data_IF_702398500218
#
_entry.id   IF_702398500218
#
_cell.length_a   1.000
_cell.length_b   1.000
_cell.length_c   1.000
_cell.angle_alpha   90.00
_cell.angle_beta   90.00
_cell.angle_gamma   90.00
#
_symmetry.space_group_name_H-M   'P 1'
#
loop_
_entity.id
_entity.type
_entity.pdbx_description
1 polymer ?
#
# COMPACT_ATOMS: atom_id res chain seq x y z
N UNK A 1 0.72 -25.65 26.22
CA UNK A 1 -0.23 -24.35 26.58
C UNK A 1 0.90 -23.22 25.45
N UNK A 2 0.68 -22.66 24.15
CA UNK A 2 1.55 -22.27 23.15
C UNK A 2 0.72 -20.82 23.56
N UNK A 3 1.49 -19.74 24.22
CA UNK A 3 1.72 -18.27 24.37
C UNK A 3 1.62 -17.92 22.47
N UNK A 4 0.12 -17.28 22.77
CA UNK A 4 0.34 -16.29 21.18
C UNK A 4 1.47 -15.48 21.58
N UNK A 5 2.16 -15.78 20.08
CA UNK A 5 3.41 -15.21 19.79
C UNK A 5 2.94 -13.31 19.00
N UNK A 6 2.70 -12.64 20.30
CA UNK A 6 2.65 -11.35 19.48
C UNK A 6 4.33 -11.35 18.82
N UNK A 7 4.66 -10.59 17.92
CA UNK A 7 5.87 -10.54 16.97
C UNK A 7 6.29 -9.33 18.04
N UNK A 8 7.96 -10.16 17.95
CA UNK A 8 9.03 -9.91 19.31
C UNK A 8 9.00 -8.23 18.74
N UNK A 9 8.73 -7.21 17.83
CA UNK A 9 9.01 -5.71 17.68
C UNK A 9 7.79 -4.64 18.04
N UNK A 10 6.35 -5.52 17.78
CA UNK A 10 5.35 -4.56 18.32
C UNK A 10 5.13 -4.70 19.09
N UNK A 11 5.48 -3.64 20.46
CA UNK A 11 5.05 -4.48 21.43
C UNK A 11 3.68 -4.11 21.92
N UNK A 12 3.03 -3.23 21.51
CA UNK A 12 1.60 -2.49 21.07
C UNK A 12 0.49 -2.83 20.57
N UNK A 13 0.42 -3.94 19.63
CA UNK A 13 -0.16 -4.08 18.76
C UNK A 13 -0.68 -3.69 17.78
N UNK A 14 -0.25 -2.62 16.86
CA UNK A 14 -0.76 -1.77 15.51
C UNK A 14 -0.62 -2.54 15.06
N UNK A 15 -2.60 -2.77 14.54
CA UNK A 15 -2.86 -3.49 13.76
C UNK A 15 -3.85 -2.03 12.51
N UNK A 16 -3.59 -2.35 10.95
CA UNK A 16 -4.09 -1.54 10.18
C UNK A 16 -2.93 -0.70 9.57
N UNK A 17 -3.26 -0.13 7.91
CA UNK A 17 -4.87 -0.56 7.28
C UNK A 17 -4.54 -1.37 5.73
N UNK A 18 -4.89 -1.64 5.58
CA UNK A 18 -4.95 -2.75 4.29
C UNK A 18 -4.93 -1.38 3.23
N UNK A 19 -3.50 -1.94 1.51
CA UNK A 19 -3.95 -0.87 1.32
C UNK A 19 -3.97 -2.05 -0.44
N UNK A 20 -4.73 -1.57 -1.07
CA UNK A 20 -4.93 -2.51 -2.07
C UNK A 20 -4.60 -1.66 -3.96
N UNK A 21 -3.17 -1.88 -4.28
CA UNK A 21 -3.10 -1.17 -5.78
C UNK A 21 -3.82 -2.13 -6.38
N UNK A 22 -4.42 -1.64 -7.76
CA UNK A 22 -4.81 -2.35 -8.95
C UNK A 22 -4.64 -1.98 -10.19
N UNK A 23 -4.09 -2.17 -11.41
CA UNK A 23 -3.09 -1.61 -12.19
C UNK A 23 -4.17 -2.47 -13.21
N UNK A 24 -5.29 -1.59 -14.27
CA UNK A 24 -6.09 -2.83 -15.36
C UNK A 24 -6.19 -1.74 -16.45
N UNK A 25 -6.23 -1.56 -17.52
CA UNK A 25 -6.44 -1.23 -18.60
C UNK A 25 -6.26 0.43 -18.87
N UNK A 26 -5.05 0.55 -18.47
CA UNK A 26 -4.57 2.40 -18.80
C UNK A 26 -4.61 2.63 -17.18
N UNK A 27 -5.32 2.19 -16.38
CA UNK A 27 -5.36 2.94 -15.09
C UNK A 27 -5.06 2.13 -14.11
N UNK A 28 -4.95 2.95 -13.23
CA UNK A 28 -3.88 2.63 -11.70
C UNK A 28 -5.10 2.91 -10.37
N UNK A 29 -5.59 2.10 -9.79
CA UNK A 29 -6.55 2.68 -8.25
C UNK A 29 -5.77 2.26 -7.49
N UNK A 30 -5.23 3.17 -6.21
CA UNK A 30 -4.64 2.58 -5.46
C UNK A 30 -6.03 3.12 -4.29
N UNK A 31 -5.97 2.01 -3.61
CA UNK A 31 -7.22 1.98 -2.42
C UNK A 31 -6.43 1.73 -0.94
N UNK A 32 -6.90 2.32 0.33
CA UNK A 32 -6.94 1.92 1.31
C UNK A 32 -7.71 2.53 2.29
N UNK A 33 -8.18 1.03 3.62
CA UNK A 33 -9.18 1.58 4.31
C UNK A 33 -9.04 2.36 5.67
N UNK A 34 -9.39 2.82 6.63
CA UNK A 34 -9.04 3.63 7.72
C UNK A 34 -9.25 3.48 8.80
N UNK A 35 -8.52 1.81 9.33
CA UNK A 35 -9.21 1.65 10.45
C UNK A 35 -7.97 1.48 11.06
N UNK A 36 -7.54 1.90 12.10
CA UNK A 36 -6.09 1.33 12.81
C UNK A 36 -6.57 1.16 14.49
N UNK A 37 -6.20 -0.17 14.59
CA UNK A 37 -6.43 -0.89 16.01
C UNK A 37 -5.16 -0.89 16.89
N UNK A 38 -5.39 -0.74 18.24
CA UNK A 38 -4.14 -0.32 18.92
C UNK A 38 -4.77 -2.17 19.78
N UNK A 39 -4.29 -3.00 20.09
CA UNK A 39 -4.30 -4.57 20.23
C UNK A 39 -5.66 -4.95 19.58
N UNK A 40 -6.73 -4.73 20.68
CA UNK A 40 -8.21 -5.48 20.37
C UNK A 40 -9.19 -3.75 20.14
N UNK A 41 -8.82 -3.04 19.81
CA UNK A 41 -9.41 -1.64 20.18
C UNK A 41 -9.45 -1.42 18.94
N UNK A 42 -10.62 -0.55 18.24
CA UNK A 42 -10.39 0.61 16.94
C UNK A 42 -10.13 2.16 17.67
N UNK A 43 -9.34 2.65 17.20
CA UNK A 43 -8.82 3.68 17.48
C UNK A 43 -9.58 4.86 16.66
N UNK A 44 -8.82 4.53 15.61
CA UNK A 44 -9.19 5.09 14.32
C UNK A 44 -10.47 4.41 13.19
N UNK A 45 -11.05 4.98 12.43
CA UNK A 45 -12.03 4.64 11.03
C UNK A 45 -11.38 5.33 10.30
N UNK A 46 -10.39 5.96 10.25
CA UNK A 46 -10.78 6.73 8.82
C UNK A 46 -9.48 8.20 8.57
N UNK A 47 -8.65 6.83 8.69
CA UNK A 47 -6.83 7.32 8.59
C UNK A 47 -6.84 6.85 6.67
N UNK A 48 -6.00 7.97 6.69
CA UNK A 48 -5.19 8.10 5.19
C UNK A 48 -3.56 7.80 4.94
N UNK A 49 -3.65 6.35 4.43
CA UNK A 49 -1.77 6.40 4.00
C UNK A 49 -1.92 6.04 2.75
N UNK A 50 -3.08 6.38 1.82
CA UNK A 50 -3.00 6.41 0.04
C UNK A 50 -2.62 7.90 0.27
N UNK A 51 -1.42 7.85 -0.57
CA UNK A 51 -1.38 9.53 -1.03
C UNK A 51 -1.21 9.78 -2.42
N UNK A 52 -0.69 10.86 -3.32
CA UNK A 52 -0.02 11.52 -4.35
C UNK A 52 0.96 11.98 -4.18
N UNK A 53 1.71 11.54 -4.91
CA UNK A 53 3.63 12.45 -4.17
C UNK A 53 4.41 12.77 -5.93
N UNK A 54 4.72 13.36 -6.01
CA UNK A 54 5.79 13.78 -6.82
C UNK A 54 5.61 14.44 -7.94
N UNK A 55 6.08 14.58 -9.07
CA UNK A 55 5.73 15.72 -10.04
C UNK A 55 4.73 15.92 -10.55
N UNK A 56 3.96 16.64 -9.69
CA UNK A 56 2.35 16.52 -10.70
C UNK A 56 0.84 16.00 -10.08
N UNK A 57 1.75 15.25 -8.65
CA UNK A 57 1.16 13.88 -8.52
C UNK A 57 0.65 13.08 -9.09
N UNK A 58 2.06 12.71 -9.81
CA UNK A 58 1.91 11.54 -10.67
C UNK A 58 2.32 10.05 -10.06
N UNK A 59 2.26 9.98 -9.16
CA UNK A 59 2.74 8.61 -8.41
C UNK A 59 1.44 8.23 -7.18
N UNK A 60 1.20 7.34 -7.18
CA UNK A 60 0.72 7.20 -5.95
C UNK A 60 1.61 5.76 -5.04
N UNK A 61 1.38 6.84 -3.68
CA UNK A 61 1.90 5.61 -2.38
C UNK A 61 1.07 5.40 -1.56
N UNK A 62 1.13 4.14 -1.18
CA UNK A 62 0.66 3.87 -0.01
C UNK A 62 1.33 2.97 1.18
N UNK A 63 1.10 2.98 2.32
CA UNK A 63 2.17 2.82 3.23
C UNK A 63 1.31 1.53 4.41
N UNK A 64 1.65 0.63 4.84
CA UNK A 64 1.09 -0.13 6.07
C UNK A 64 1.99 -0.08 6.96
N UNK A 65 1.72 0.99 7.93
CA UNK A 65 2.89 0.04 9.41
C UNK A 65 2.05 1.79 9.82
N UNK A 66 3.02 2.39 11.01
CA UNK A 66 3.33 3.87 11.75
C UNK A 66 3.03 4.87 11.00
N UNK A 67 2.06 5.79 11.01
CA UNK A 67 2.47 7.21 10.19
C UNK A 67 3.54 7.65 10.35
N UNK A 68 4.64 8.02 11.63
CA UNK A 68 5.75 9.11 10.96
C UNK A 68 6.60 8.02 10.43
N UNK A 69 6.73 6.73 10.45
CA UNK A 69 7.61 5.89 9.56
C UNK A 69 7.02 5.97 8.35
N UNK A 70 6.07 6.09 7.83
CA UNK A 70 4.75 6.24 6.68
C UNK A 70 5.98 8.34 5.82
N UNK A 71 5.69 8.86 6.96
CA UNK A 71 6.16 10.07 6.74
C UNK A 71 8.07 10.46 6.02
N UNK A 72 8.90 9.60 7.03
CA UNK A 72 9.74 9.89 6.47
C UNK A 72 10.22 8.92 4.92
N UNK A 73 9.58 7.68 4.82
CA UNK A 73 9.75 6.87 3.61
C UNK A 73 9.42 7.57 2.03
N UNK A 74 7.95 8.65 2.78
CA UNK A 74 7.72 9.32 1.33
C UNK A 74 8.70 10.18 1.31
N UNK A 75 9.09 11.52 2.46
CA UNK A 75 9.80 12.36 1.87
C UNK A 75 10.96 11.74 1.32
N UNK A 76 11.33 10.48 2.07
CA UNK A 76 13.26 10.05 1.53
C UNK A 76 12.71 9.63 -0.32
N UNK A 77 11.14 9.33 -0.33
CA UNK A 77 10.84 8.99 -1.88
C UNK A 77 10.86 9.93 -3.29
N UNK A 78 10.06 11.12 -2.33
CA UNK A 78 10.48 12.34 -2.99
C UNK A 78 11.63 12.57 -3.74
N UNK A 79 12.69 12.65 -2.81
CA UNK A 79 13.80 13.09 -2.72
C UNK A 79 14.40 12.74 -3.84
N UNK A 80 14.30 11.01 -4.18
CA UNK A 80 14.53 10.74 -5.01
C UNK A 80 13.94 10.31 -6.18
N UNK A 81 12.37 10.61 -6.44
CA UNK A 81 12.22 10.98 -7.58
C UNK A 81 12.31 12.39 -8.45
N UNK A 82 12.86 13.56 -7.50
CA UNK A 82 13.79 14.25 -7.74
C UNK A 82 14.51 14.63 -8.25
N UNK A 83 15.50 13.44 -7.86
CA UNK A 83 16.56 13.51 -8.50
C UNK A 83 16.63 12.33 -9.59
N UNK A 84 15.32 11.35 -9.64
CA UNK A 84 15.23 10.69 -11.20
C UNK A 84 14.20 11.18 -12.04
N UNK A 85 14.14 11.88 -12.34
CA UNK A 85 12.58 12.30 -13.17
C UNK A 85 12.41 11.06 -13.83
N UNK A 86 10.89 10.61 -13.84
CA UNK A 86 10.19 9.53 -15.26
C UNK A 86 11.45 7.90 -14.55
N UNK A 87 11.91 7.75 -13.78
CA UNK A 87 12.58 6.76 -13.45
C UNK A 87 11.94 6.03 -11.84
N UNK A 88 10.39 5.70 -11.97
CA UNK A 88 10.61 5.36 -10.01
C UNK A 88 10.84 3.82 -10.20
N UNK A 89 11.04 3.26 -11.05
CA UNK A 89 11.95 2.04 -10.40
C UNK A 89 13.22 2.06 -9.45
N UNK A 90 14.13 3.07 -10.59
CA UNK A 90 15.38 3.68 -10.19
C UNK A 90 15.33 4.28 -8.71
N UNK A 91 14.40 5.04 -8.57
CA UNK A 91 13.96 5.90 -6.83
C UNK A 91 13.57 4.80 -6.06
N UNK A 92 12.61 3.55 -6.62
CA UNK A 92 12.40 2.84 -5.43
C UNK A 92 13.59 1.99 -5.24
N UNK A 93 14.74 1.45 -5.88
CA UNK A 93 15.57 0.72 -6.04
C UNK A 93 16.52 1.59 -5.11
N UNK A 94 16.63 3.04 -4.80
CA UNK A 94 17.99 3.45 -4.19
C UNK A 94 17.19 3.74 -2.87
N UNK A 95 15.76 3.94 -2.61
CA UNK A 95 14.65 4.36 -1.54
C UNK A 95 14.95 2.74 -0.77
N UNK A 96 14.81 1.51 -1.46
CA UNK A 96 15.45 -0.01 -0.79
C UNK A 96 16.69 0.32 -0.20
N UNK A 97 17.67 0.30 -0.86
CA UNK A 97 19.04 0.21 -0.24
C UNK A 97 18.98 1.72 0.85
N UNK A 98 18.82 2.66 0.67
CA UNK A 98 18.81 3.43 2.01
C UNK A 98 17.79 3.47 3.56
N UNK A 99 16.65 2.13 3.07
CA UNK A 99 16.18 1.54 4.01
C UNK A 99 16.36 0.39 4.68
N UNK A 100 17.36 -0.05 3.80
CA UNK A 100 17.64 -1.55 4.41
C UNK A 100 19.40 -1.11 5.28
N UNK A 101 19.87 -0.04 5.05
CA UNK A 101 20.81 0.45 5.28
C UNK A 101 20.80 1.20 6.61
N UNK A 102 19.42 1.83 6.68
CA UNK A 102 19.26 2.96 7.99
C UNK A 102 19.25 1.76 8.98
N UNK A 103 20.24 2.05 10.53
CA UNK A 103 20.01 2.00 11.55
C UNK A 103 18.17 1.46 12.67
N UNK A 104 17.49 2.62 12.14
CA UNK A 104 15.91 2.68 12.42
C UNK A 104 15.15 2.15 11.62
N UNK A 105 15.07 2.52 9.80
CA UNK A 105 14.23 2.00 9.35
C UNK A 105 14.25 0.66 8.75
N UNK A 106 15.55 -0.01 8.91
CA UNK A 106 15.69 -1.89 8.58
C UNK A 106 14.79 -2.57 9.33
N UNK A 107 14.63 -1.95 10.56
CA UNK A 107 13.67 -2.69 11.39
C UNK A 107 12.33 -2.22 11.59
N UNK A 108 11.54 -1.45 10.86
CA UNK A 108 9.91 -1.41 10.79
C UNK A 108 9.97 -2.72 9.93
N UNK A 109 8.49 -3.34 10.07
CA UNK A 109 7.83 -4.11 9.56
C UNK A 109 6.88 -4.01 8.47
N UNK A 110 7.27 -2.55 8.55
CA UNK A 110 6.27 -1.76 7.21
C UNK A 110 6.56 -1.95 5.68
N UNK A 111 5.57 -2.46 5.02
CA UNK A 111 5.62 -2.41 3.50
C UNK A 111 5.07 -1.35 2.77
N UNK A 112 5.20 -0.67 1.72
CA UNK A 112 4.84 0.62 0.87
C UNK A 112 4.83 -0.18 -0.54
N UNK A 113 3.45 0.22 -1.18
CA UNK A 113 3.05 0.38 -2.44
C UNK A 113 3.79 1.36 -3.28
N UNK A 114 4.14 1.66 -4.43
CA UNK A 114 4.24 2.70 -5.07
C UNK A 114 4.08 2.38 -6.29
N UNK A 115 3.00 3.08 -7.29
CA UNK A 115 2.70 2.99 -8.40
C UNK A 115 2.53 4.15 -9.33
N UNK A 116 3.49 4.55 -10.56
CA UNK A 116 3.02 5.74 -11.31
C UNK A 116 1.84 5.19 -12.80
N UNK A 117 1.53 5.98 -13.79
CA UNK A 117 0.83 5.38 -14.90
C UNK A 117 1.38 3.98 -15.93
N UNK A 118 2.84 3.51 -15.46
CA UNK A 118 2.95 2.46 -16.10
C UNK A 118 3.90 1.46 -15.34
N UNK A 119 3.82 1.65 -13.98
CA UNK A 119 4.77 0.99 -13.05
C UNK A 119 4.48 0.38 -11.71
N UNK A 120 4.53 -0.51 -10.96
CA UNK A 120 4.23 -0.50 -9.84
C UNK A 120 4.83 -1.65 -9.02
N UNK A 121 5.48 -1.75 -7.52
CA UNK A 121 6.21 -1.85 -6.88
C UNK A 121 5.75 -2.04 -5.21
N UNK A 122 6.30 -3.09 -4.85
CA UNK A 122 5.83 -3.26 -3.25
C UNK A 122 7.76 -3.21 -2.80
N UNK A 123 7.66 -2.27 -1.95
CA UNK A 123 8.96 -2.51 -0.81
C UNK A 123 8.63 -2.62 0.32
N UNK A 124 9.98 -3.01 0.91
CA UNK A 124 10.31 -3.44 2.43
C UNK A 124 11.56 -3.27 2.97
N UNK A 125 11.35 -3.09 4.52
CA UNK A 125 12.72 -2.87 5.05
C UNK A 125 14.06 -3.34 5.09
N UNK A 126 13.86 -5.05 4.27
CA UNK A 126 14.62 -5.45 3.91
C UNK A 126 15.29 -5.19 2.68
N UNK A 127 14.90 -4.31 1.93
CA UNK A 127 15.89 -3.85 0.51
C UNK A 127 14.97 -4.65 -0.32
N UNK A 128 13.74 -5.05 -0.61
CA UNK A 128 13.07 -5.94 -1.82
C UNK A 128 12.90 -4.49 -2.26
N UNK A 129 12.28 -4.88 -3.93
CA UNK A 129 11.48 -4.21 -4.80
C UNK A 129 11.10 -4.90 -5.70
N UNK A 130 9.73 -5.21 -5.46
CA UNK A 130 8.90 -6.21 -5.92
C UNK A 130 7.93 -5.98 -7.29
N UNK A 131 7.86 -6.32 -8.50
CA UNK A 131 6.79 -5.79 -9.33
C UNK A 131 5.69 -7.12 -9.99
N UNK A 132 4.40 -6.86 -9.67
CA UNK A 132 3.76 -7.72 -9.28
C UNK A 132 3.60 -8.05 -11.07
N UNK A 133 3.38 -9.45 -11.67
CA UNK A 133 2.96 -9.99 -12.90
C UNK A 133 1.70 -9.56 -12.77
N UNK A 134 0.84 -9.99 -12.32
CA UNK A 134 -0.88 -9.61 -12.12
C UNK A 134 -0.96 -7.91 -12.74
N UNK A 135 -0.22 -6.83 -12.24
CA UNK A 135 -0.56 -5.84 -12.05
C UNK A 135 -1.14 -5.12 -10.56
N UNK A 136 -1.13 -6.24 -9.32
CA UNK A 136 -2.03 -6.31 -8.35
C UNK A 136 -1.34 -6.38 -7.34
N UNK A 137 -1.20 -4.91 -6.22
CA UNK A 137 -0.56 -5.06 -4.89
C UNK A 137 -1.06 -5.06 -3.71
N UNK A 138 -1.31 -6.13 -2.91
CA UNK A 138 -1.82 -5.59 -1.44
C UNK A 138 -0.65 -6.01 -0.52
N UNK A 139 -0.81 -4.51 0.43
CA UNK A 139 0.38 -4.99 1.90
C UNK A 139 -0.95 -4.30 3.21
N UNK A 140 -0.77 -4.33 3.97
CA UNK A 140 -1.72 -4.75 5.59
C UNK A 140 -2.00 -5.64 5.55
N UNK A 141 -3.10 -5.43 6.62
CA UNK A 141 -3.50 -6.48 8.14
C UNK A 141 -4.63 -7.49 7.05
N UNK A 142 -5.49 -7.11 5.80
CA UNK A 142 -6.35 -7.89 5.08
C UNK A 142 -5.62 -7.89 3.74
N UNK A 143 -4.70 -7.52 3.74
CA UNK A 143 -3.88 -7.81 1.93
C UNK A 143 -4.02 -9.05 1.29
N UNK A 144 -4.06 -9.96 2.04
CA UNK A 144 -4.14 -11.22 1.49
C UNK A 144 -5.56 -11.45 1.01
N UNK A 145 -6.58 -11.41 1.74
CA UNK A 145 -8.25 -11.03 1.07
C UNK A 145 -8.54 -10.05 0.21
N UNK A 146 -8.16 -9.28 0.18
CA UNK A 146 -7.97 -7.51 -0.76
C UNK A 146 -7.04 -8.40 -2.30
N UNK A 147 -5.82 -8.70 -1.94
CA UNK A 147 -5.31 -9.12 -3.01
C UNK A 147 -5.96 -10.77 -4.03
N UNK A 148 -6.66 -11.32 -3.33
CA UNK A 148 -7.34 -12.65 -3.03
C UNK A 148 -8.87 -12.31 -4.56
N UNK A 149 -9.58 -11.28 -3.74
CA UNK A 149 -10.75 -10.44 -4.21
C UNK A 149 -10.63 -10.35 -5.57
N UNK A 150 -9.18 -9.34 -5.75
CA UNK A 150 -8.93 -8.46 -7.02
C UNK A 150 -8.37 -9.30 -8.03
N UNK A 151 -7.86 -9.87 -7.48
CA UNK A 151 -7.25 -11.17 -8.56
C UNK A 151 -9.02 -12.18 -9.23
N UNK A 152 -9.48 -12.20 -8.67
CA UNK A 152 -11.01 -12.81 -8.90
C UNK A 152 -11.80 -12.07 -9.73
N UNK A 153 -11.29 -10.37 -9.11
CA UNK A 153 -12.32 -9.44 -10.28
C UNK A 153 -11.63 -9.21 -11.30
N UNK A 154 -10.31 -9.28 -11.50
CA UNK A 154 -9.56 -8.46 -12.62
C UNK A 154 -10.04 -8.85 -13.74
N UNK A 155 -10.49 -9.92 -14.20
CA UNK A 155 -10.40 -10.50 -15.30
C UNK A 155 -11.97 -10.32 -15.56
N UNK A 156 -12.89 -9.77 -14.81
CA UNK A 156 -14.11 -9.61 -15.16
C UNK A 156 -14.47 -8.32 -16.34
N UNK A 157 -14.99 -8.82 -17.47
CA UNK A 157 -15.65 -7.37 -18.51
C UNK A 157 -16.35 -6.03 -17.51
N UNK A 158 -16.47 -5.12 -18.00
CA UNK A 158 -16.71 -3.77 -17.90
C UNK A 158 -16.59 -3.12 -16.37
N UNK A 159 -16.00 -3.50 -15.34
CA UNK A 159 -14.94 -3.20 -14.17
C UNK A 159 -13.60 -2.53 -14.60
N UNK A 160 -13.44 -1.03 -14.27
CA UNK A 160 -12.91 -0.20 -14.21
C UNK A 160 -12.00 -1.12 -13.15
N UNK A 161 -10.40 -0.38 -13.35
CA UNK A 161 -9.34 -0.44 -11.76
C UNK A 161 -10.55 -0.05 -10.57
N UNK A 162 -10.59 0.95 -10.30
CA UNK A 162 -11.37 1.59 -9.25
C UNK A 162 -12.25 0.50 -8.95
N UNK A 163 -13.52 -0.03 -9.64
CA UNK A 163 -14.18 -0.79 -9.26
C UNK A 163 -13.77 -2.20 -9.07
N UNK A 164 -12.69 -2.68 -9.53
CA UNK A 164 -12.06 -4.15 -8.95
C UNK A 164 -11.18 -3.75 -7.47
N UNK A 165 -11.19 -2.07 -7.18
CA UNK A 165 -10.13 -2.13 -5.29
C UNK A 165 -11.43 -1.92 -4.82
N UNK A 166 -12.75 -1.07 -5.45
CA UNK A 166 -13.43 -0.92 -4.16
C UNK A 166 -14.43 -2.21 -3.98
N UNK A 167 -14.33 -3.19 -4.70
CA UNK A 167 -15.54 -3.84 -4.44
C UNK A 167 -14.45 -5.41 -3.86
N UNK A 168 -12.95 -5.85 -4.06
CA UNK A 168 -11.74 -6.20 -3.23
C UNK A 168 -11.87 -5.67 -1.75
N UNK A 169 -11.89 -4.38 -1.58
CA UNK A 169 -11.57 -4.03 -0.24
C UNK A 169 -12.92 -4.25 0.46
N UNK A 170 -14.04 -3.68 -0.02
CA UNK A 170 -15.18 -4.22 0.37
C UNK A 170 -14.77 -6.15 0.98
N UNK A 171 -14.77 -6.48 0.22
CA UNK A 171 -14.90 -8.17 0.43
C UNK A 171 -13.54 -8.28 1.78
N UNK A 172 -12.39 -7.42 1.38
CA UNK A 172 -11.42 -7.80 2.57
C UNK A 172 -12.09 -6.93 4.10
N UNK A 173 -12.83 -5.84 4.44
CA UNK A 173 -13.44 -5.39 5.17
C UNK A 173 -14.60 -6.43 6.17
N UNK A 174 -15.26 -7.11 5.15
CA UNK A 174 -16.46 -8.26 5.28
C UNK A 174 -15.41 -9.65 6.14
N UNK A 175 -14.52 -9.74 5.87
CA UNK A 175 -13.47 -10.58 6.60
C UNK A 175 -12.49 -10.52 7.75
N UNK A 176 -11.88 -9.80 7.29
CA UNK A 176 -10.71 -9.19 8.18
C UNK A 176 -10.79 -8.29 9.00
N UNK A 177 -11.29 -8.80 11.13
CA UNK A 177 -11.52 -7.72 11.85
C UNK A 177 -10.45 -6.20 12.12
N UNK A 178 -9.72 -6.83 10.80
CA UNK A 178 -8.56 -5.12 11.35
C UNK A 178 -8.69 -4.04 10.24
N UNK A 179 -9.74 -4.36 9.10
CA UNK A 179 -9.95 -3.22 7.50
C UNK A 179 -11.23 -3.53 7.87
N UNK A 180 -11.76 -2.02 7.27
CA UNK A 180 -13.06 -1.35 7.24
C UNK A 180 -13.66 -1.60 6.37
N UNK A 181 -14.51 -0.69 5.97
CA UNK A 181 -15.43 0.00 4.80
C UNK A 181 -15.18 1.16 4.78
N UNK A 182 -14.66 2.13 5.68
CA UNK A 182 -14.24 3.26 5.24
C UNK A 182 -12.62 3.19 4.04
N UNK A 183 -13.58 3.20 2.84
CA UNK A 183 -12.40 3.15 1.96
C UNK A 183 -12.12 4.36 1.18
N UNK A 184 -10.76 4.12 0.99
CA UNK A 184 -10.45 5.72 -0.13
C UNK A 184 -9.76 5.77 -1.17
N UNK A 185 -10.03 6.01 -2.22
CA UNK A 185 -9.39 5.31 -3.66
C UNK A 185 -8.22 6.66 -4.17
N UNK A 186 -7.40 6.80 -4.76
CA UNK A 186 -6.24 7.74 -5.53
C UNK A 186 -6.34 6.70 -6.91
N UNK A 187 -6.48 7.84 -8.11
CA UNK A 187 -6.35 7.03 -9.60
C UNK A 187 -5.03 7.70 -9.89
N UNK A 188 -4.63 7.10 -11.19
CA UNK A 188 -3.29 7.73 -12.11
C UNK A 188 -4.01 7.03 -13.36
N UNK A 189 -4.14 7.77 -14.58
CA UNK A 189 -4.72 7.20 -16.10
C UNK A 189 -6.27 6.79 -15.91
N UNK A 190 -6.75 6.91 -17.07
CA UNK A 190 -8.18 6.94 -17.63
C UNK A 190 -8.34 8.49 -18.04
N UNK A 191 -8.78 8.22 -19.12
CA UNK A 191 -9.53 9.43 -19.76
C UNK A 191 -10.34 10.01 -18.85
N UNK A 192 -10.81 11.15 -18.31
CA UNK A 192 -12.50 11.50 -18.94
C UNK A 192 -12.85 11.14 -19.78
N UNK A 193 -14.17 9.80 -19.84
CA UNK A 193 -14.57 9.70 -21.06
C UNK A 193 -15.52 11.10 -21.02
#
# INVERSE_FOLDING_TARGET
MHTHSSSPHDPVGWHGTTILCVRRDGQVAMAGDGQVTLGQTVIKGNARKVRRIGPKNSILAGFAGATADAFTLLERLEAKLERYPDQLERACVDLAKDWRTDRYLRRLEAMMAVADAHRSFTLTGNGDVLEPEDGIIAIGSGGNYALSAARALIDIDGLSAEDVARRAMKIAGDICVYTNHSVRVELLGGESL
#
